data_IF_865417017349
#
_entry.id   IF_865417017349
#
_cell.length_a   1.000
_cell.length_b   1.000
_cell.length_c   1.000
_cell.angle_alpha   90.00
_cell.angle_beta   90.00
_cell.angle_gamma   90.00
#
_symmetry.space_group_name_H-M   'P 1'
#
loop_
_entity.id
_entity.type
_entity.pdbx_description
1 polymer ?
#
# COMPACT_ATOMS: atom_id res chain seq x y z
N UNK A 1 24.85 -5.56 0.02
CA UNK A 1 23.89 -4.67 -0.56
C UNK A 1 23.01 -5.70 -1.92
N UNK A 2 22.08 -5.59 -2.03
CA UNK A 2 21.00 -6.13 -2.54
C UNK A 2 20.37 -4.99 -3.49
N UNK A 3 20.97 -4.93 -4.78
CA UNK A 3 19.97 -4.78 -6.04
C UNK A 3 19.21 -4.09 -6.00
N UNK A 4 18.22 -3.88 -5.65
CA UNK A 4 16.96 -2.90 -5.90
C UNK A 4 16.56 -3.39 -7.33
N UNK A 5 15.92 -4.36 -7.76
CA UNK A 5 15.08 -4.73 -8.82
C UNK A 5 14.42 -3.54 -9.68
N UNK A 6 14.99 -2.84 -10.78
CA UNK A 6 14.16 -1.98 -11.31
C UNK A 6 12.57 -2.81 -11.86
N UNK A 7 11.74 -2.38 -11.01
CA UNK A 7 10.43 -3.17 -11.12
C UNK A 7 9.80 -2.33 -13.24
N UNK A 8 10.97 -1.75 -13.31
CA UNK A 8 9.70 -1.33 -14.68
C UNK A 8 10.50 -2.09 -16.18
N UNK A 9 10.46 -2.68 -16.48
CA UNK A 9 10.64 -2.76 -18.26
C UNK A 9 10.46 -1.46 -19.49
N UNK A 10 11.35 -1.56 -20.13
CA UNK A 10 11.25 -0.63 -21.62
C UNK A 10 9.76 -0.03 -21.49
N UNK A 11 9.84 0.95 -21.62
CA UNK A 11 8.57 1.80 -22.08
C UNK A 11 8.15 2.11 -20.29
N UNK A 12 7.96 1.44 -19.41
CA UNK A 12 7.54 2.03 -18.31
C UNK A 12 6.48 0.74 -17.73
N UNK A 13 6.63 -0.18 -18.00
CA UNK A 13 5.60 -1.40 -17.94
C UNK A 13 6.01 -2.17 -16.55
N UNK A 14 5.49 -2.14 -15.91
CA UNK A 14 5.45 -2.96 -14.86
C UNK A 14 6.61 -4.49 -15.08
N UNK A 15 7.20 -4.51 -14.73
CA UNK A 15 8.12 -5.84 -15.27
C UNK A 15 6.95 -6.87 -14.30
N UNK A 16 6.59 -8.13 -15.03
CA UNK A 16 5.62 -8.80 -14.33
C UNK A 16 6.09 -9.77 -13.68
N UNK A 17 6.04 -10.39 -12.36
CA UNK A 17 7.10 -10.89 -11.65
C UNK A 17 6.65 -12.17 -12.08
N UNK A 18 7.45 -13.49 -11.91
CA UNK A 18 6.86 -14.63 -11.70
C UNK A 18 6.10 -15.34 -10.61
N UNK A 19 5.98 -16.35 -9.90
CA UNK A 19 4.96 -16.62 -8.89
C UNK A 19 6.21 -17.33 -8.23
N UNK A 20 7.46 -17.53 -8.65
CA UNK A 20 8.41 -17.59 -8.00
C UNK A 20 9.21 -16.30 -7.50
N UNK A 21 9.19 -15.42 -8.48
CA UNK A 21 10.02 -13.89 -8.08
C UNK A 21 8.90 -13.04 -8.16
N UNK A 22 8.00 -13.01 -7.58
CA UNK A 22 7.28 -11.53 -7.17
C UNK A 22 7.83 -10.08 -6.85
N UNK A 23 6.72 -9.17 -8.29
CA UNK A 23 7.16 -7.96 -7.80
C UNK A 23 6.29 -7.41 -6.34
N UNK A 24 7.06 -6.76 -5.32
CA UNK A 24 6.40 -6.79 -4.22
C UNK A 24 6.42 -5.08 -4.08
N UNK A 25 5.20 -4.35 -3.95
CA UNK A 25 4.78 -3.45 -3.79
C UNK A 25 4.40 -3.00 -2.90
N UNK A 26 4.63 -1.87 -1.81
CA UNK A 26 4.01 -0.67 -0.24
C UNK A 26 2.70 0.19 -0.75
N UNK A 27 2.24 -0.59 -0.26
CA UNK A 27 0.60 0.22 -0.29
C UNK A 27 0.31 1.74 0.20
N UNK A 28 0.16 2.41 -0.50
CA UNK A 28 -0.27 3.88 -0.04
C UNK A 28 -1.61 3.81 0.88
N UNK A 29 -0.95 4.42 2.41
CA UNK A 29 -2.00 4.69 3.83
C UNK A 29 -1.82 5.99 4.20
N UNK A 30 -2.45 6.96 3.84
CA UNK A 30 -2.69 8.06 4.24
C UNK A 30 -2.41 8.14 6.15
N UNK A 31 -1.53 8.91 6.26
CA UNK A 31 -0.86 9.08 7.83
C UNK A 31 -0.10 8.03 8.31
N UNK A 32 0.37 6.80 7.45
CA UNK A 32 0.91 6.40 7.89
C UNK A 32 2.38 5.40 6.87
N UNK A 33 2.34 5.71 5.85
CA UNK A 33 3.50 5.55 4.65
C UNK A 33 3.77 6.60 3.72
N UNK A 34 4.55 7.61 5.17
CA UNK A 34 5.28 8.82 4.49
C UNK A 34 6.58 8.03 3.79
N UNK A 35 7.25 9.51 3.69
CA UNK A 35 8.91 9.08 2.92
C UNK A 35 9.84 8.52 4.22
N UNK A 36 9.67 8.45 5.37
CA UNK A 36 10.78 7.97 6.23
C UNK A 36 10.16 6.49 6.75
N UNK A 37 9.07 5.49 6.39
CA UNK A 37 8.61 4.74 6.89
C UNK A 37 8.67 4.35 4.86
N UNK A 38 8.71 4.14 3.77
CA UNK A 38 8.85 4.03 2.89
C UNK A 38 10.64 3.60 2.67
N UNK A 39 11.02 4.90 3.19
CA UNK A 39 12.49 4.32 3.06
C UNK A 39 13.14 3.57 4.48
N UNK A 40 12.49 3.25 5.89
CA UNK A 40 12.47 2.38 6.47
C UNK A 40 12.37 0.63 6.11
N UNK A 41 11.24 0.70 5.73
CA UNK A 41 10.76 -0.04 4.96
C UNK A 41 11.44 -0.58 3.70
N UNK A 42 12.19 0.14 3.05
CA UNK A 42 12.66 -0.08 1.81
C UNK A 42 14.23 -0.79 1.86
N UNK A 43 14.49 -0.08 2.97
CA UNK A 43 16.18 -0.61 3.91
C UNK A 43 16.34 -1.79 4.23
N UNK A 44 15.21 -2.30 4.20
CA UNK A 44 14.88 -3.96 4.62
C UNK A 44 15.16 -4.75 4.01
N UNK A 45 14.92 -4.96 2.15
CA UNK A 45 14.88 -5.34 1.33
C UNK A 45 13.42 -6.23 0.32
N UNK A 46 13.78 -6.51 -0.15
CA UNK A 46 12.83 -7.28 -1.21
C UNK A 46 11.48 -6.76 -1.52
N UNK A 47 11.39 -5.17 -0.78
CA UNK A 47 10.15 -4.58 -1.65
C UNK A 47 11.05 -3.70 -2.95
N UNK A 48 10.13 -3.54 -3.96
CA UNK A 48 10.39 -3.64 -5.18
C UNK A 48 9.98 -2.12 -5.84
N UNK A 49 8.86 -1.71 -5.21
CA UNK A 49 8.07 -0.68 -5.31
C UNK A 49 7.38 0.14 -4.16
N UNK A 50 7.37 1.24 -3.97
CA UNK A 50 6.61 2.45 -3.11
C UNK A 50 5.54 3.53 -3.61
N UNK A 51 4.76 3.72 -3.42
CA UNK A 51 3.94 4.53 -3.86
C UNK A 51 3.68 5.62 -2.81
N UNK A 52 3.67 6.71 -3.04
CA UNK A 52 3.14 8.01 -1.84
C UNK A 52 1.99 8.00 -1.51
N UNK A 53 1.67 8.74 -0.45
CA UNK A 53 0.25 8.87 0.12
C UNK A 53 -0.24 9.65 -0.84
N UNK A 54 -1.84 9.46 -0.87
CA UNK A 54 -2.09 10.54 -1.84
C UNK A 54 -2.06 12.09 -1.52
N UNK A 55 -1.88 12.68 -2.97
CA UNK A 55 -2.14 14.20 -3.03
C UNK A 55 -3.00 14.27 -3.96
N UNK A 56 -3.75 15.34 -3.13
CA UNK A 56 -5.43 15.91 -3.50
C UNK A 56 -5.37 17.08 -4.38
N UNK A 57 -5.55 16.31 -5.73
CA UNK A 57 -5.78 17.60 -6.89
C UNK A 57 -7.15 18.09 -6.79
N UNK A 58 -7.56 19.23 -6.52
CA UNK A 58 -8.70 19.75 -6.19
C UNK A 58 -9.28 20.62 -7.71
N UNK A 59 -9.16 22.39 -7.22
CA UNK A 59 -9.79 23.16 -8.12
C UNK A 59 -8.47 23.85 -8.89
N UNK A 60 -7.25 23.09 -8.76
CA UNK A 60 -6.15 23.64 -9.62
C UNK A 60 -4.80 22.81 -9.58
N UNK A 61 -3.87 22.72 -10.12
CA UNK A 61 -2.81 21.68 -10.36
C UNK A 61 -2.32 22.02 -9.05
N UNK A 62 -1.35 20.96 -8.55
CA UNK A 62 -0.51 21.04 -7.31
C UNK A 62 0.70 21.65 -7.75
N UNK A 63 0.73 22.31 -6.40
CA UNK A 63 2.12 23.24 -6.65
C UNK A 63 3.48 22.59 -6.77
N UNK A 64 4.34 22.76 -7.09
CA UNK A 64 5.83 21.80 -7.09
C UNK A 64 6.02 21.76 -5.62
N UNK A 65 6.02 22.83 -4.50
CA UNK A 65 6.48 22.49 -3.34
C UNK A 65 5.27 21.64 -2.37
N UNK A 66 4.42 21.54 -3.30
CA UNK A 66 3.55 20.34 -2.17
C UNK A 66 4.09 18.99 -3.05
N UNK A 67 4.43 19.01 -4.33
CA UNK A 67 4.71 17.54 -4.40
C UNK A 67 5.91 16.90 -3.77
N UNK A 68 7.04 18.47 -3.31
CA UNK A 68 8.39 17.98 -3.10
C UNK A 68 8.22 17.87 -1.11
N UNK A 69 6.98 18.24 -1.05
CA UNK A 69 6.79 18.18 0.61
C UNK A 69 6.25 16.81 0.46
N UNK A 70 5.43 15.85 -0.39
CA UNK A 70 4.52 14.98 0.21
C UNK A 70 5.38 13.53 -0.63
N UNK A 71 6.43 14.19 -1.98
CA UNK A 71 7.21 13.15 -2.25
C UNK A 71 8.54 13.90 -2.33
N UNK A 72 9.48 13.92 -0.80
CA UNK A 72 10.46 14.46 -0.99
C UNK A 72 11.25 13.45 -2.42
N UNK A 73 11.44 12.16 -2.35
CA UNK A 73 11.99 11.16 -3.28
C UNK A 73 12.34 12.16 -4.30
N UNK A 74 11.70 12.67 -5.25
CA UNK A 74 11.49 13.73 -6.60
C UNK A 74 13.00 14.29 -5.83
N UNK A 75 13.39 14.80 -5.04
CA UNK A 75 14.49 15.34 -4.75
C UNK A 75 15.63 14.29 -5.18
N UNK A 76 15.75 12.67 -5.61
CA UNK A 76 16.21 11.90 -5.24
C UNK A 76 16.13 10.94 -6.62
N UNK A 77 15.62 11.43 -7.73
CA UNK A 77 15.25 10.83 -8.83
C UNK A 77 14.23 10.07 -8.84
N UNK A 78 13.63 10.83 -7.97
CA UNK A 78 12.01 9.52 -7.65
C UNK A 78 12.30 8.06 -6.99
N UNK A 79 13.59 8.12 -6.11
CA UNK A 79 14.40 7.41 -5.42
C UNK A 79 13.94 7.46 -4.08
N UNK A 80 13.77 6.38 -3.17
CA UNK A 80 14.29 6.31 -1.46
C UNK A 80 15.42 6.55 -1.79
N UNK A 81 16.24 7.05 -0.47
CA UNK A 81 17.50 6.44 0.02
C UNK A 81 18.28 5.47 -0.01
N UNK A 82 17.32 4.29 0.45
CA UNK A 82 17.69 2.66 -0.37
C UNK A 82 17.46 2.67 -1.60
N UNK A 83 16.93 3.42 -2.65
CA UNK A 83 16.69 2.97 -3.70
C UNK A 83 15.63 2.22 -3.92
N UNK A 84 14.55 2.55 -3.62
CA UNK A 84 13.72 1.99 -3.97
C UNK A 84 12.26 3.24 -4.68
N UNK A 85 11.82 2.81 -5.87
CA UNK A 85 11.34 3.67 -6.25
C UNK A 85 10.37 3.80 -5.88
N UNK A 86 9.90 5.27 -6.15
CA UNK A 86 8.30 6.19 -5.65
C UNK A 86 7.64 6.53 -6.75
N UNK A 87 6.51 6.07 -7.10
CA UNK A 87 5.16 6.61 -7.91
C UNK A 87 4.56 7.70 -6.81
N UNK A 88 4.79 8.96 -7.58
CA UNK A 88 3.80 9.98 -6.89
C UNK A 88 2.33 9.74 -7.35
N UNK A 89 1.53 9.50 -6.18
CA UNK A 89 -0.21 9.04 -6.45
C UNK A 89 -0.93 10.40 -6.17
N UNK A 90 -2.06 10.63 -6.98
CA UNK A 90 -2.45 11.74 -7.20
C UNK A 90 -4.37 11.44 -7.11
N UNK A 91 -5.26 12.17 -6.27
CA UNK A 91 -6.53 11.81 -5.88
C UNK A 91 -7.40 12.95 -6.79
N UNK A 92 -8.08 13.46 -7.63
CA UNK A 92 -8.95 14.10 -7.83
C UNK A 92 -9.79 13.36 -9.23
N UNK A 93 -11.03 14.02 -9.58
CA UNK A 93 -11.80 13.91 -10.66
C UNK A 93 -11.65 14.75 -11.90
N UNK A 94 -10.84 15.78 -11.78
CA UNK A 94 -11.26 16.81 -12.98
C UNK A 94 -9.99 16.32 -13.48
N UNK A 95 -10.05 15.86 -14.79
CA UNK A 95 -8.88 15.47 -15.79
C UNK A 95 -7.89 16.49 -15.87
N UNK A 96 -8.30 17.58 -16.45
CA UNK A 96 -7.11 18.71 -16.93
C UNK A 96 -6.21 19.30 -15.14
N UNK A 97 -6.64 18.89 -14.68
CA UNK A 97 -6.07 19.38 -13.23
C UNK A 97 -5.04 18.32 -12.30
N UNK A 98 -5.49 16.70 -12.98
CA UNK A 98 -5.38 15.83 -12.33
C UNK A 98 -3.56 15.77 -13.05
N UNK A 99 -3.83 15.81 -14.86
CA UNK A 99 -2.90 15.59 -15.61
C UNK A 99 -1.98 16.69 -15.82
N UNK A 100 -2.44 18.19 -15.46
CA UNK A 100 -1.66 19.02 -15.24
C UNK A 100 -0.31 18.57 -14.22
N UNK A 101 -0.95 18.18 -13.25
CA UNK A 101 -0.33 18.14 -11.52
C UNK A 101 0.56 17.04 -12.02
N UNK A 102 0.32 15.97 -12.76
CA UNK A 102 0.96 14.69 -13.16
C UNK A 102 2.41 15.16 -14.13
N UNK A 103 2.14 15.79 -15.06
CA UNK A 103 3.09 16.36 -15.34
C UNK A 103 3.93 17.41 -14.97
N UNK A 104 3.76 18.04 -13.96
CA UNK A 104 4.46 18.83 -13.15
C UNK A 104 5.39 17.52 -12.07
N UNK A 105 4.80 16.51 -11.76
CA UNK A 105 5.71 15.37 -10.75
C UNK A 105 6.27 14.91 -11.88
N UNK A 106 6.56 14.59 -13.18
CA UNK A 106 7.70 14.23 -14.40
C UNK A 106 8.29 15.63 -14.32
N UNK A 107 8.22 16.27 -14.44
CA UNK A 107 9.29 17.57 -14.85
C UNK A 107 10.12 17.69 -13.20
N UNK A 108 9.42 17.50 -12.43
CA UNK A 108 10.37 17.30 -11.15
C UNK A 108 10.94 16.13 -10.58
N UNK A 109 10.91 15.02 -11.58
CA UNK A 109 11.73 13.70 -11.28
C UNK A 109 10.66 12.43 -11.00
N UNK A 110 9.69 12.71 -11.32
CA UNK A 110 8.93 11.32 -10.83
C UNK A 110 9.14 9.95 -11.83
N UNK A 111 9.46 8.81 -11.29
CA UNK A 111 9.65 7.94 -12.13
C UNK A 111 8.04 7.09 -12.27
N UNK A 112 7.37 7.74 -12.24
CA UNK A 112 5.71 7.20 -12.52
C UNK A 112 4.55 8.12 -11.46
N UNK A 113 3.38 7.98 -12.36
CA UNK A 113 2.48 8.55 -11.19
C UNK A 113 1.64 7.53 -11.20
N UNK A 114 0.86 7.45 -10.23
CA UNK A 114 -0.36 6.63 -9.79
C UNK A 114 -1.46 7.50 -9.38
N UNK A 115 -2.69 6.79 -9.93
CA UNK A 115 -4.09 7.38 -9.73
C UNK A 115 -4.66 6.82 -8.90
N UNK A 116 -5.28 7.59 -7.76
CA UNK A 116 -6.00 6.95 -6.62
C UNK A 116 -8.01 7.01 -6.92
N UNK A 117 -8.58 5.73 -7.12
CA UNK A 117 -9.74 5.94 -7.79
C UNK A 117 -10.72 4.85 -6.22
N UNK A 118 -9.41 4.28 -5.15
CA UNK A 118 -9.99 3.48 -4.86
C UNK A 118 -10.41 4.24 -2.77
N UNK A 119 -10.18 5.39 -2.97
CA UNK A 119 -10.14 6.27 -1.25
C UNK A 119 -11.08 5.95 -0.93
N UNK A 120 -11.66 5.41 -0.11
CA UNK A 120 -13.28 5.23 1.17
C UNK A 120 -13.55 6.84 1.37
N UNK A 121 -12.65 7.72 1.96
CA UNK A 121 -13.35 9.01 2.58
C UNK A 121 -13.77 9.44 2.10
N UNK A 122 -14.82 10.01 3.52
CA UNK A 122 -16.49 10.47 3.04
C UNK A 122 -15.74 12.13 2.33
N UNK A 123 -14.62 12.43 2.79
CA UNK A 123 -14.17 14.41 2.56
C UNK A 123 -13.95 14.32 1.10
N UNK A 124 -13.11 12.71 0.47
CA UNK A 124 -12.76 12.88 -0.74
C UNK A 124 -13.84 12.70 -2.12
N UNK A 125 -14.97 11.56 -1.41
CA UNK A 125 -15.90 11.54 -2.60
C UNK A 125 -17.06 12.36 -2.48
N UNK A 126 -16.98 13.26 -1.38
CA UNK A 126 -18.24 14.77 -1.37
C UNK A 126 -17.30 15.56 -2.65
N UNK A 127 -16.55 15.58 -3.01
CA UNK A 127 -15.77 16.44 -3.65
C UNK A 127 -15.63 15.89 -5.48
N UNK A 128 -15.76 14.89 -5.77
CA UNK A 128 -15.93 14.25 -6.84
C UNK A 128 -14.45 13.73 -7.39
N UNK A 129 -13.78 12.41 -6.25
CA UNK A 129 -12.46 11.87 -6.36
C UNK A 129 -12.79 10.62 -5.63
N UNK A 130 -11.69 10.06 -5.97
CA UNK A 130 -11.12 8.72 -5.34
C UNK A 130 -12.34 7.45 -5.74
N UNK A 131 -12.77 7.05 -5.00
CA UNK A 131 -13.60 6.02 -4.88
C UNK A 131 -15.34 6.33 -5.59
N UNK A 132 -15.79 7.65 -5.86
CA UNK A 132 -16.41 8.29 -6.06
C UNK A 132 -17.04 7.97 -7.96
N UNK A 133 -15.56 7.76 -8.66
CA UNK A 133 -15.05 7.39 -9.70
C UNK A 133 -15.61 6.63 -10.29
N UNK A 134 -15.47 5.41 -9.64
CA UNK A 134 -15.90 3.98 -9.85
C UNK A 134 -17.34 3.39 -10.25
N UNK A 135 -18.17 4.58 -9.99
CA UNK A 135 -19.63 4.21 -10.87
C UNK A 135 -19.64 5.46 -12.00
N UNK A 136 -18.72 5.61 -12.47
CA UNK A 136 -18.62 6.59 -13.65
C UNK A 136 -17.23 5.94 -14.64
N UNK A 137 -17.34 4.79 -15.18
CA UNK A 137 -16.30 4.37 -15.74
C UNK A 137 -15.32 5.05 -17.19
N UNK A 138 -16.92 5.55 -17.61
CA UNK A 138 -16.05 6.63 -18.45
C UNK A 138 -15.38 7.86 -18.42
N UNK A 139 -15.41 8.50 -17.01
CA UNK A 139 -15.08 9.48 -16.30
C UNK A 139 -13.55 9.07 -15.97
N UNK A 140 -13.31 7.74 -15.25
CA UNK A 140 -11.84 7.07 -15.15
C UNK A 140 -11.42 6.95 -16.11
N UNK A 141 -11.62 6.60 -17.63
CA UNK A 141 -10.89 6.80 -18.50
C UNK A 141 -10.57 7.79 -18.89
N UNK A 142 -12.03 9.15 -18.85
CA UNK A 142 -10.65 10.40 -19.22
C UNK A 142 -9.53 11.22 -18.85
N UNK A 143 -9.77 10.67 -17.20
CA UNK A 143 -8.83 11.21 -16.35
C UNK A 143 -7.87 10.31 -16.28
N UNK A 144 -7.82 9.23 -16.54
CA UNK A 144 -6.28 8.18 -16.92
C UNK A 144 -5.69 8.62 -18.35
N UNK A 145 -6.85 8.95 -19.52
CA UNK A 145 -6.33 9.36 -21.03
C UNK A 145 -6.05 10.69 -20.90
N UNK A 146 -6.08 11.79 -20.36
CA UNK A 146 -5.45 13.15 -20.10
C UNK A 146 -4.15 12.88 -19.51
N UNK A 147 -3.76 12.44 -17.98
CA UNK A 147 -2.86 12.07 -17.77
C UNK A 147 -1.87 10.99 -18.17
N UNK A 148 -2.29 10.65 -19.29
CA UNK A 148 -1.49 9.91 -20.08
C UNK A 148 -1.07 10.57 -21.06
N UNK A 149 -2.00 11.08 -21.70
CA UNK A 149 -1.01 12.25 -22.29
C UNK A 149 -0.54 13.24 -22.14
N UNK A 150 -0.70 13.79 -20.58
CA UNK A 150 0.20 15.14 -20.23
C UNK A 150 2.10 14.33 -19.84
N UNK A 151 1.78 12.97 -19.45
CA UNK A 151 3.35 12.97 -18.84
C UNK A 151 3.77 12.14 -19.91
N UNK A 152 5.06 12.12 -19.93
CA UNK A 152 6.60 11.90 -21.34
C UNK A 152 5.98 9.78 -21.24
N UNK A 153 6.25 9.37 -22.19
CA UNK A 153 5.42 8.31 -22.81
C UNK A 153 6.65 7.15 -22.48
N UNK A 154 7.95 7.46 -21.78
CA UNK A 154 8.60 6.55 -20.88
C UNK A 154 7.98 6.46 -19.47
N UNK A 155 7.47 7.10 -18.96
CA UNK A 155 6.98 7.21 -17.50
C UNK A 155 5.46 6.52 -17.61
N UNK A 156 5.69 5.32 -16.16
CA UNK A 156 4.22 4.75 -16.00
C UNK A 156 3.14 5.95 -15.84
N UNK A 157 1.84 5.86 -15.93
CA UNK A 157 0.42 6.03 -15.52
C UNK A 157 0.07 4.84 -15.21
N UNK A 158 -0.05 4.41 -13.74
CA UNK A 158 -0.98 3.46 -12.95
C UNK A 158 -1.65 4.12 -12.43
N UNK A 159 -3.05 3.19 -11.89
CA UNK A 159 -4.73 3.44 -11.79
C UNK A 159 -4.40 2.35 -10.25
N UNK A 160 -5.14 2.57 -9.44
CA UNK A 160 -5.18 2.27 -7.77
C UNK A 160 -6.43 2.23 -7.97
N UNK A 161 -7.68 1.24 -7.88
CA UNK A 161 -8.81 0.99 -7.71
C UNK A 161 -9.64 -0.30 -6.58
N UNK A 162 -10.81 0.07 -6.37
CA UNK A 162 -11.65 -1.54 -5.48
C UNK A 162 -12.65 -1.62 -6.42
N UNK A 163 -12.27 -3.13 -6.44
CA UNK A 163 -13.94 -3.91 -6.84
C UNK A 163 -15.15 -3.06 -7.17
N UNK A 164 -15.32 -2.08 -6.76
CA UNK A 164 -16.87 -1.08 -7.42
C UNK A 164 -16.80 -0.16 -5.80
N UNK A 165 -17.96 0.82 -6.31
CA UNK A 165 -18.38 1.56 -5.10
C UNK A 165 -19.32 0.51 -4.35
N UNK A 166 -20.59 -0.23 -5.05
CA UNK A 166 -20.94 -1.07 -4.12
C UNK A 166 -21.20 -2.63 -4.17
N UNK A 167 -21.46 -2.68 -5.34
CA UNK A 167 -21.37 -3.95 -6.39
C UNK A 167 -19.76 -4.50 -6.98
N UNK A 168 -19.01 -5.75 -6.15
CA UNK A 168 -18.05 -6.13 -6.69
C UNK A 168 -18.09 -6.74 -8.03
N UNK A 169 -18.89 -6.56 -8.57
CA UNK A 169 -19.20 -6.80 -10.15
C UNK A 169 -18.73 -6.24 -11.01
N UNK A 170 -18.87 -5.09 -10.43
CA UNK A 170 -18.42 -3.67 -11.64
C UNK A 170 -17.17 -3.93 -11.95
N UNK A 171 -16.15 -4.30 -11.21
CA UNK A 171 -14.78 -4.51 -11.82
C UNK A 171 -14.14 -5.03 -12.78
N UNK A 172 -14.88 -5.94 -13.19
CA UNK A 172 -14.84 -5.61 -14.93
C UNK A 172 -14.57 -4.70 -16.04
N UNK A 173 -15.60 -3.73 -15.85
CA UNK A 173 -16.46 -2.76 -16.25
C UNK A 173 -15.09 -1.56 -15.91
N UNK A 174 -14.64 -1.42 -14.70
CA UNK A 174 -13.80 -0.67 -14.62
C UNK A 174 -12.42 -0.68 -14.75
N UNK A 175 -11.88 -2.17 -14.90
CA UNK A 175 -10.49 -2.53 -14.87
C UNK A 175 -10.42 -2.40 -16.68
N UNK A 176 -11.56 -2.69 -17.29
CA UNK A 176 -11.34 -2.16 -19.09
C UNK A 176 -11.52 -0.87 -19.48
N UNK A 177 -12.33 0.53 -18.07
CA UNK A 177 -11.82 1.96 -18.58
C UNK A 177 -10.71 2.33 -18.51
N UNK A 178 -9.89 1.79 -17.09
CA UNK A 178 -8.66 1.94 -17.09
C UNK A 178 -7.52 1.80 -17.97
N UNK A 179 -7.92 0.32 -18.54
CA UNK A 179 -7.06 0.16 -19.50
C UNK A 179 -7.55 0.44 -21.34
N UNK A 180 -8.93 1.35 -21.18
CA UNK A 180 -9.05 1.66 -22.23
C UNK A 180 -8.20 3.67 -22.05
N UNK A 181 -8.01 4.09 -20.72
CA UNK A 181 -7.17 5.22 -20.69
C UNK A 181 -5.75 5.06 -20.81
N UNK A 182 -5.57 3.91 -20.67
CA UNK A 182 -4.13 4.03 -21.38
C UNK A 182 -3.38 3.75 -19.83
N UNK A 183 -3.62 2.96 -18.68
CA UNK A 183 -3.10 2.75 -17.28
C UNK A 183 -1.90 1.64 -17.84
N UNK A 184 -0.52 1.85 -17.71
CA UNK A 184 0.23 1.25 -17.58
C UNK A 184 0.08 -0.24 -16.62
N UNK A 185 -0.83 -0.43 -15.68
CA UNK A 185 -1.01 -1.77 -15.16
C UNK A 185 -2.06 -1.21 -13.90
N UNK A 186 -2.78 -2.28 -13.45
CA UNK A 186 -4.05 -1.63 -12.44
C UNK A 186 -3.70 -2.19 -11.19
N UNK A 187 -4.00 -1.33 -9.84
CA UNK A 187 -3.70 -2.32 -8.71
C UNK A 187 -5.49 -2.30 -7.80
N UNK A 188 -5.60 -3.31 -7.85
CA UNK A 188 -7.08 -4.02 -7.44
C UNK A 188 -7.20 -4.13 -5.61
N UNK A 189 -7.57 -3.37 -4.96
CA UNK A 189 -8.00 -4.12 -3.72
C UNK A 189 -9.23 -4.68 -3.34
N UNK A 190 -9.03 -6.08 -3.35
CA UNK A 190 -10.56 -6.93 -3.16
C UNK A 190 -11.48 -6.42 -2.57
N UNK A 191 -11.89 -5.56 -2.33
CA UNK A 191 -12.84 -4.98 -1.61
C UNK A 191 -13.79 -3.78 -2.79
N UNK A 192 -15.18 -3.69 -2.60
CA UNK A 192 -15.43 -2.64 -3.06
C UNK A 192 -15.63 -1.63 -1.70
N UNK A 193 -15.74 -0.07 -2.11
CA UNK A 193 -15.85 1.01 -0.77
C UNK A 193 -16.97 0.67 -0.04
N UNK A 194 -17.68 0.37 -0.15
CA UNK A 194 -19.10 0.40 0.70
C UNK A 194 -18.77 -1.04 2.01
N UNK A 195 -17.82 -2.11 1.54
CA UNK A 195 -17.41 -3.03 2.14
C UNK A 195 -16.45 -2.38 3.60
N UNK A 196 -15.42 -1.31 2.79
CA UNK A 196 -14.15 -0.75 3.72
C UNK A 196 -13.21 -1.76 3.62
N UNK A 197 -13.25 -2.40 5.04
CA UNK A 197 -12.18 -3.25 5.34
C UNK A 197 -12.82 -4.62 5.97
N UNK A 198 -14.47 -4.92 5.86
CA UNK A 198 -14.76 -6.16 6.01
C UNK A 198 -15.83 -6.41 4.76
N UNK A 199 -15.54 -7.17 4.64
CA UNK A 199 -15.48 -8.92 4.54
C UNK A 199 -13.97 -8.82 4.32
N UNK A 200 -13.27 -10.19 4.21
CA UNK A 200 -12.32 -10.55 3.49
C UNK A 200 -12.16 -10.06 2.50
N UNK A 201 -10.79 -9.87 1.48
CA UNK A 201 -10.74 -9.35 0.68
C UNK A 201 -10.92 -10.34 -0.79
N UNK A 202 -11.57 -10.14 -1.63
CA UNK A 202 -12.39 -11.43 -2.53
C UNK A 202 -11.37 -11.48 -3.40
N UNK A 203 -10.44 -12.16 -3.45
CA UNK A 203 -9.46 -12.69 -4.36
C UNK A 203 -9.77 -12.79 -5.72
N UNK A 204 -11.09 -13.67 -5.60
CA UNK A 204 -11.78 -14.52 -6.95
C UNK A 204 -11.98 -13.45 -8.03
N UNK A 205 -12.33 -12.14 -7.08
CA UNK A 205 -12.82 -11.04 -8.29
C UNK A 205 -11.58 -10.22 -8.76
N UNK A 206 -10.22 -10.39 -7.93
CA UNK A 206 -9.19 -9.91 -8.89
C UNK A 206 -8.68 -10.66 -10.01
N UNK A 207 -8.91 -11.84 -9.34
CA UNK A 207 -8.77 -12.85 -11.36
C UNK A 207 -9.90 -12.57 -12.27
N UNK A 208 -10.71 -12.64 -11.90
CA UNK A 208 -11.36 -12.27 -13.14
C UNK A 208 -11.63 -10.88 -13.76
N UNK A 209 -10.73 -9.98 -12.69
CA UNK A 209 -10.28 -8.60 -13.42
C UNK A 209 -9.26 -8.96 -14.23
N UNK A 210 -8.57 -9.59 -13.80
CA UNK A 210 -7.30 -10.18 -14.02
C UNK A 210 -7.08 -10.61 -15.63
N UNK A 211 -8.50 -11.73 -16.05
CA UNK A 211 -8.44 -12.00 -17.51
C UNK A 211 -9.50 -11.13 -18.34
N UNK A 212 -9.97 -10.32 -17.77
CA UNK A 212 -10.85 -9.22 -18.77
C UNK A 212 -9.66 -8.31 -19.40
N UNK A 213 -8.49 -8.32 -18.64
CA UNK A 213 -7.03 -6.88 -19.58
C UNK A 213 -5.92 -7.91 -19.99
N UNK A 214 -5.29 -6.90 -20.77
CA UNK A 214 -3.91 -7.04 -21.20
C UNK A 214 -2.76 -6.53 -20.40
N UNK A 215 -3.26 -5.43 -19.52
CA UNK A 215 -2.28 -4.98 -19.05
C UNK A 215 -2.01 -5.62 -17.21
N UNK A 216 -1.06 -5.75 -16.67
CA UNK A 216 -0.71 -6.35 -15.62
C UNK A 216 -1.60 -5.88 -14.42
N UNK A 217 -2.27 -7.02 -13.80
CA UNK A 217 -2.96 -6.56 -12.45
C UNK A 217 -1.76 -6.76 -11.03
N UNK A 218 -2.02 -5.89 -9.99
CA UNK A 218 -1.59 -5.88 -9.05
C UNK A 218 -2.52 -6.43 -7.74
N UNK A 219 -2.50 -7.43 -7.20
CA UNK A 219 -3.12 -7.69 -6.36
C UNK A 219 -3.10 -7.10 -4.74
N UNK A 220 -3.85 -6.51 -4.28
CA UNK A 220 -3.54 -6.04 -2.80
C UNK A 220 -4.82 -6.29 -2.10
N UNK A 221 -4.90 -6.62 -0.35
CA UNK A 221 -5.88 -6.69 -0.06
C UNK A 221 -5.44 -8.33 1.06
N UNK A 222 -5.09 -7.86 2.53
CA UNK A 222 -5.31 -9.57 3.46
C UNK A 222 -4.16 -10.15 3.20
N UNK A 223 -2.95 -9.60 2.57
CA UNK A 223 -1.86 -10.14 3.26
C UNK A 223 -1.12 -9.80 3.92
N UNK A 224 -0.62 -11.00 5.08
CA UNK A 224 -0.18 -10.72 6.19
C UNK A 224 0.59 -11.61 6.77
N UNK A 225 0.85 -12.56 6.03
CA UNK A 225 2.26 -13.56 5.90
C UNK A 225 2.30 -14.38 4.98
N UNK A 226 3.57 -14.60 5.11
CA UNK A 226 3.71 -15.72 3.58
C UNK A 226 2.36 -16.92 3.44
N UNK A 227 1.73 -17.37 4.49
CA UNK A 227 0.05 -18.56 3.60
C UNK A 227 -0.97 -17.29 3.17
N UNK A 228 -1.16 -16.00 3.93
CA UNK A 228 -1.52 -15.55 2.82
C UNK A 228 -1.43 -15.31 1.88
N UNK A 229 -0.27 -14.47 1.50
CA UNK A 229 0.17 -14.41 0.23
C UNK A 229 0.30 -15.43 -0.86
N UNK A 230 0.84 -16.60 -0.37
CA UNK A 230 0.42 -17.92 -1.06
C UNK A 230 -1.07 -18.19 -1.96
N UNK A 231 -1.81 -18.17 -0.94
CA UNK A 231 -3.01 -18.27 -1.14
C UNK A 231 -3.88 -17.32 -1.83
N UNK A 232 -3.74 -16.03 -1.98
CA UNK A 232 -3.54 -14.87 -2.61
C UNK A 232 -3.03 -14.94 -4.28
N UNK A 233 -1.98 -15.50 -4.27
CA UNK A 233 -1.18 -15.82 -5.81
C UNK A 233 -1.73 -16.82 -6.08
N UNK A 234 -1.93 -18.00 -5.66
CA UNK A 234 -2.43 -19.54 -6.00
C UNK A 234 -4.16 -18.83 -6.44
N UNK A 235 -4.91 -18.28 -5.52
CA UNK A 235 -6.53 -17.46 -6.12
C UNK A 235 -6.36 -16.72 -8.01
N UNK A 236 -5.26 -15.52 -7.93
CA UNK A 236 -5.11 -14.29 -8.33
C UNK A 236 -4.72 -14.80 -9.96
N UNK A 237 -3.08 -15.60 -9.31
CA UNK A 237 -2.32 -15.97 -10.64
C UNK A 237 -1.63 -14.55 -10.98
N UNK A 238 -1.50 -13.69 -10.05
CA UNK A 238 -1.09 -12.16 -10.77
C UNK A 238 0.62 -12.57 -10.74
N UNK A 239 1.23 -11.68 -11.07
CA UNK A 239 2.51 -11.66 -10.92
C UNK A 239 3.41 -10.59 -10.41
N UNK A 240 2.45 -9.67 -9.51
CA UNK A 240 2.55 -8.53 -8.82
C UNK A 240 1.81 -8.35 -7.47
N UNK A 241 1.75 -7.64 -6.38
CA UNK A 241 1.10 -8.08 -5.46
C UNK A 241 1.48 -6.08 -4.66
N UNK A 242 0.77 -5.70 -3.65
CA UNK A 242 0.74 -4.58 -3.29
C UNK A 242 0.67 -4.99 -1.41
N UNK A 243 1.60 -5.06 -0.81
CA UNK A 243 1.14 -5.30 0.36
C UNK A 243 0.92 -3.90 1.34
N UNK A 244 -0.43 -4.05 2.14
CA UNK A 244 -0.42 -2.27 3.26
C UNK A 244 -0.32 -3.27 4.87
N UNK A 245 -1.08 -3.16 5.48
CA UNK A 245 -1.05 -3.28 7.40
C UNK A 245 -0.18 -4.58 7.57
N UNK A 246 -0.43 -5.77 6.26
CA UNK A 246 0.63 -6.51 6.89
C UNK A 246 2.48 -5.95 6.95
N UNK A 247 2.81 -5.11 6.65
CA UNK A 247 4.06 -4.74 6.67
C UNK A 247 4.27 -4.22 7.89
N UNK A 248 3.32 -3.60 8.71
CA UNK A 248 3.49 -2.81 9.47
C UNK A 248 2.83 -3.87 11.06
N UNK A 249 2.38 -5.09 10.59
CA UNK A 249 2.17 -6.14 11.49
C UNK A 249 3.81 -6.96 11.62
N UNK A 250 4.31 -6.95 10.81
CA UNK A 250 5.21 -7.63 10.43
C UNK A 250 6.30 -6.73 9.28
N UNK A 251 7.70 -6.14 10.00
CA UNK A 251 7.89 -5.54 9.14
C UNK A 251 8.95 -6.03 7.86
N UNK A 252 9.46 -7.56 8.25
CA UNK A 252 10.16 -8.25 7.33
C UNK A 252 9.30 -9.26 6.65
N UNK A 253 7.75 -9.34 6.17
CA UNK A 253 6.79 -9.61 5.70
C UNK A 253 7.35 -9.38 4.00
N UNK A 254 7.90 -8.47 3.53
CA UNK A 254 8.42 -8.58 1.84
C UNK A 254 9.46 -9.33 2.58
N UNK A 255 10.49 -9.79 2.61
CA UNK A 255 11.47 -10.81 3.01
C UNK A 255 11.34 -11.98 3.32
N UNK A 256 9.99 -11.80 4.04
CA UNK A 256 9.70 -13.80 4.12
C UNK A 256 8.99 -14.36 3.28
N UNK A 257 8.34 -13.16 2.13
CA UNK A 257 7.60 -13.63 0.90
C UNK A 257 9.01 -13.65 -0.30
N UNK A 258 9.74 -13.22 -0.34
CA UNK A 258 11.01 -13.22 -1.02
C UNK A 258 11.77 -14.27 -0.45
N UNK A 259 11.48 -15.26 0.65
CA UNK A 259 12.20 -16.47 1.18
C UNK A 259 13.55 -16.04 1.41
N UNK A 260 13.91 -14.40 1.84
CA UNK A 260 15.12 -13.90 2.50
C UNK A 260 14.91 -14.36 4.05
N UNK A 261 14.04 -14.45 4.82
CA UNK A 261 13.91 -14.72 5.86
C UNK A 261 12.86 -15.56 6.45
N UNK A 262 13.31 -16.80 7.05
CA UNK A 262 12.14 -18.00 7.89
C UNK A 262 11.08 -17.26 8.60
N UNK A 263 11.61 -16.92 9.70
CA UNK A 263 10.33 -16.76 10.30
C UNK A 263 10.39 -15.17 10.26
N UNK A 264 9.62 -14.63 11.48
CA UNK A 264 9.37 -13.07 11.86
C UNK A 264 10.17 -12.69 13.20
N UNK A 265 10.61 -11.72 12.53
CA UNK A 265 11.65 -10.82 13.64
C UNK A 265 11.57 -10.72 14.97
N UNK A 266 12.70 -11.05 15.54
CA UNK A 266 12.14 -11.21 16.98
C UNK A 266 11.39 -9.49 17.73
N UNK A 267 10.73 -9.54 18.55
CA UNK A 267 10.24 -8.09 19.25
C UNK A 267 11.07 -6.78 19.14
N UNK A 268 12.43 -7.01 19.59
CA UNK A 268 13.74 -6.46 19.75
C UNK A 268 14.00 -5.44 18.16
N UNK A 269 14.30 -6.62 17.99
CA UNK A 269 14.56 -6.12 16.60
C UNK A 269 13.09 -4.87 15.93
N UNK A 270 11.33 -5.51 16.13
CA UNK A 270 10.58 -4.45 16.09
C UNK A 270 11.03 -3.12 16.46
N UNK A 271 11.52 -3.27 17.95
CA UNK A 271 11.67 -2.18 18.79
C UNK A 271 12.47 -1.46 18.17
N UNK A 272 13.46 -1.75 17.95
CA UNK A 272 14.55 -1.10 17.09
C UNK A 272 14.41 -0.36 16.03
N UNK A 273 13.44 -0.82 15.18
CA UNK A 273 12.83 -0.09 14.09
C UNK A 273 12.30 1.19 14.47
N UNK A 274 11.55 0.99 15.81
CA UNK A 274 10.71 2.01 16.01
C UNK A 274 11.59 3.13 16.55
N UNK A 275 12.67 3.03 17.09
CA UNK A 275 13.65 4.04 17.82
C UNK A 275 13.91 4.67 16.36
N UNK A 276 14.08 3.67 15.28
CA UNK A 276 15.01 4.46 14.23
C UNK A 276 14.09 5.47 13.70
N UNK A 277 12.85 5.04 13.49
CA UNK A 277 11.71 5.87 12.72
C UNK A 277 11.45 6.69 14.16
N UNK A 278 11.35 6.87 14.90
CA UNK A 278 10.92 8.13 16.15
C UNK A 278 12.47 9.04 15.59
N UNK A 279 13.48 8.30 15.88
CA UNK A 279 14.45 9.82 15.72
C UNK A 279 14.55 10.36 14.19
N UNK A 280 14.02 9.74 12.88
CA UNK A 280 14.37 9.46 11.95
C UNK A 280 12.76 11.19 11.89
N UNK A 281 11.60 10.94 12.44
CA UNK A 281 10.95 11.87 12.59
C UNK A 281 11.50 13.20 13.56
N UNK A 282 12.19 13.26 14.48
CA UNK A 282 12.51 14.12 15.31
C UNK A 282 13.49 15.18 14.39
N UNK A 283 14.25 14.56 13.38
CA UNK A 283 15.34 15.67 12.75
C UNK A 283 14.53 16.00 11.57
N UNK A 284 13.31 15.47 11.55
CA UNK A 284 12.12 16.19 9.76
C UNK A 284 11.95 17.34 9.97
N UNK A 285 12.41 18.69 9.39
CA UNK A 285 12.03 19.87 9.68
C UNK A 285 10.43 19.77 8.83
N UNK A 286 9.79 18.77 8.03
CA UNK A 286 8.21 18.61 7.46
C UNK A 286 7.67 19.14 8.56
N UNK A 287 7.76 18.53 9.73
CA UNK A 287 7.02 18.68 10.97
C UNK A 287 7.36 19.93 12.00
N UNK A 288 5.94 20.41 12.16
CA UNK A 288 5.78 21.75 13.24
C UNK A 288 5.98 21.31 14.63
N UNK A 289 5.64 19.86 15.30
CA UNK A 289 5.82 19.22 16.11
C UNK A 289 6.13 17.72 15.98
N UNK A 290 7.63 17.35 15.61
CA UNK A 290 7.89 15.98 15.47
C UNK A 290 7.82 15.44 16.82
N UNK A 291 7.89 15.59 17.72
CA UNK A 291 7.23 14.87 18.83
C UNK A 291 6.20 13.99 18.92
N UNK A 292 5.08 14.95 19.00
CA UNK A 292 3.94 14.51 18.79
C UNK A 292 3.41 13.91 18.01
N UNK A 293 4.23 13.75 16.72
CA UNK A 293 4.05 13.52 15.15
C UNK A 293 4.92 11.38 15.42
N UNK A 294 5.67 11.28 15.70
CA UNK A 294 6.40 10.42 16.46
C UNK A 294 5.59 9.53 17.50
N UNK A 295 5.03 10.19 18.33
CA UNK A 295 4.46 9.46 19.58
C UNK A 295 2.98 8.60 18.99
N UNK A 296 2.49 9.64 17.95
CA UNK A 296 0.92 9.22 17.53
C UNK A 296 1.27 7.86 16.35
N UNK A 297 2.59 7.89 15.97
CA UNK A 297 2.93 7.03 15.04
C UNK A 297 3.47 5.87 15.82
N UNK A 298 4.23 5.83 16.49
CA UNK A 298 4.47 4.82 17.60
C UNK A 298 3.45 4.29 18.08
N UNK A 299 2.92 4.93 18.54
CA UNK A 299 1.37 4.02 19.24
C UNK A 299 0.39 3.38 18.11
N UNK A 300 0.41 3.77 16.42
CA UNK A 300 -0.12 3.44 15.64
C UNK A 300 0.79 1.69 15.38
N UNK A 301 2.28 2.46 15.17
CA UNK A 301 2.51 1.18 14.50
C UNK A 301 2.92 0.08 15.65
N UNK A 302 2.75 0.06 17.36
CA UNK A 302 2.91 -0.77 17.78
C UNK A 302 1.92 -1.53 18.14
N UNK A 303 0.23 -0.68 17.94
CA UNK A 303 -0.79 -1.42 17.84
C UNK A 303 -1.30 -2.43 16.34
N UNK A 304 -0.49 -1.91 15.64
CA UNK A 304 -0.52 -2.99 13.95
C UNK A 304 0.26 -4.28 14.16
N UNK A 305 1.68 -4.10 15.50
CA UNK A 305 2.68 -5.37 15.43
C UNK A 305 1.92 -6.22 16.52
N UNK A 306 0.56 -5.53 17.42
CA UNK A 306 0.51 -6.53 18.56
C UNK A 306 -0.82 -7.18 17.83
N UNK A 307 -0.93 -7.62 16.72
CA UNK A 307 -1.79 -8.50 15.78
C UNK A 307 -0.87 -8.99 15.36
N UNK A 308 0.91 -9.76 15.76
CA UNK A 308 1.34 -10.42 15.28
C UNK A 308 2.08 -10.94 16.43
N UNK A 309 2.87 -9.95 17.39
CA UNK A 309 2.87 -10.30 18.83
C UNK A 309 2.73 -10.05 20.12
N UNK A 310 2.73 -11.08 20.97
CA UNK A 310 2.09 -11.24 22.12
C UNK A 310 2.68 -10.13 23.04
N UNK A 311 3.55 -9.70 23.26
CA UNK A 311 4.71 -8.71 23.96
C UNK A 311 4.11 -7.18 23.45
N UNK A 312 4.05 -6.99 22.14
CA UNK A 312 3.60 -5.66 21.47
C UNK A 312 2.25 -5.21 21.93
N UNK A 313 1.19 -6.37 22.27
CA UNK A 313 -0.19 -6.59 22.74
C UNK A 313 0.28 -5.97 24.44
N UNK A 314 0.67 -7.00 25.07
CA UNK A 314 1.23 -6.65 26.62
C UNK A 314 1.85 -4.83 26.60
N UNK A 315 2.57 -4.41 25.77
CA UNK A 315 3.17 -2.98 25.70
C UNK A 315 2.42 -2.36 24.88
N UNK A 316 1.50 -2.27 24.41
CA UNK A 316 0.26 -1.33 24.03
C UNK A 316 -0.60 -0.82 24.90
N UNK A 317 -0.77 -1.67 25.65
CA UNK A 317 -2.03 -1.52 26.87
C UNK A 317 -1.32 -0.49 28.13
N UNK A 318 -0.23 -0.28 28.17
CA UNK A 318 0.34 1.18 28.66
C UNK A 318 0.82 1.58 27.74
N UNK A 319 1.52 1.76 26.85
CA UNK A 319 1.91 2.80 26.03
C UNK A 319 1.09 3.85 25.48
N UNK A 320 -0.29 2.91 25.03
CA UNK A 320 -1.32 3.33 24.58
C UNK A 320 -1.57 4.80 25.51
N UNK A 321 -1.20 5.15 26.76
CA UNK A 321 -1.56 6.08 27.82
C UNK A 321 -0.60 7.32 27.69
N UNK A 322 0.58 7.02 27.25
CA UNK A 322 2.04 7.70 27.41
C UNK A 322 1.68 9.46 26.63
N UNK A 323 1.52 10.20 27.23
CA UNK A 323 1.62 11.53 26.86
C UNK A 323 3.29 12.38 26.00
N UNK A 324 4.11 11.58 26.32
CA UNK A 324 5.33 11.72 26.12
C UNK A 324 6.23 10.80 24.79
N UNK A 325 6.86 10.85 24.36
CA UNK A 325 7.54 9.97 23.11
C UNK A 325 8.24 9.51 23.84
N UNK A 326 9.57 9.86 24.99
CA UNK A 326 10.76 9.35 25.77
C UNK A 326 9.84 7.92 26.45
N UNK A 327 8.37 7.97 27.35
CA UNK A 327 7.57 6.86 28.09
C UNK A 327 7.25 6.20 27.27
N UNK A 328 6.80 6.58 25.74
CA UNK A 328 6.49 5.71 25.04
C UNK A 328 7.53 4.37 24.63
N UNK A 329 8.93 5.35 24.34
CA UNK A 329 10.16 4.19 23.77
C UNK A 329 10.06 3.38 25.19
N UNK A 330 10.56 4.35 26.09
CA UNK A 330 10.81 3.58 27.48
C UNK A 330 9.68 2.04 27.78
N UNK A 331 8.89 2.38 27.80
CA UNK A 331 7.89 1.36 27.79
C UNK A 331 7.88 0.23 26.59
N UNK A 332 8.22 0.16 25.48
CA UNK A 332 8.26 -0.71 24.53
C UNK A 332 9.69 -1.30 24.95
N UNK A 333 11.00 -0.67 25.17
CA UNK A 333 11.94 -1.29 25.81
C UNK A 333 12.02 -2.03 26.59
N UNK A 334 11.37 -1.53 28.00
CA UNK A 334 11.43 -2.44 29.23
C UNK A 334 10.57 -3.58 29.02
N UNK A 335 9.26 -3.91 27.93
CA UNK A 335 8.49 -4.84 27.66
C UNK A 335 9.10 -5.48 26.91
N UNK A 336 9.89 -5.38 25.74
CA UNK A 336 10.83 -6.41 25.27
C UNK A 336 12.10 -6.94 25.93
N UNK A 337 12.55 -6.17 26.90
CA UNK A 337 13.63 -6.88 27.40
C UNK A 337 13.03 -7.85 28.45
N UNK A 338 11.70 -7.69 29.13
CA UNK A 338 11.06 -8.57 29.84
C UNK A 338 10.63 -9.89 29.28
N UNK A 339 10.86 -10.30 28.18
CA UNK A 339 9.91 -11.26 27.22
C UNK A 339 11.24 -12.49 27.51
N UNK A 340 10.81 -13.28 27.55
CA UNK A 340 11.48 -14.54 27.92
C UNK A 340 11.65 -15.47 26.06
N UNK A 341 12.79 -15.49 25.74
CA UNK A 341 12.90 -15.81 23.94
C UNK A 341 11.80 -16.53 23.51
N UNK A 342 11.90 -16.49 22.22
CA UNK A 342 10.75 -17.06 21.40
C UNK A 342 10.31 -18.05 22.02
N UNK A 343 8.96 -18.89 22.97
CA UNK A 343 8.32 -19.66 22.20
C UNK A 343 7.54 -19.46 20.99
N UNK A 344 7.60 -19.99 19.91
CA UNK A 344 6.69 -19.86 18.70
C UNK A 344 5.80 -18.78 18.85
N UNK A 345 5.27 -18.34 17.63
CA UNK A 345 4.50 -17.53 16.77
C UNK A 345 3.11 -17.74 17.03
N UNK A 346 2.17 -17.43 17.86
CA UNK A 346 0.81 -17.68 18.03
C UNK A 346 0.39 -18.61 16.67
N UNK A 347 -0.29 -19.27 16.62
CA UNK A 347 -0.83 -19.72 15.87
C UNK A 347 -1.75 -19.11 14.40
N UNK A 348 -1.81 -18.84 13.60
CA UNK A 348 -2.83 -17.69 13.25
C UNK A 348 -4.19 -17.76 13.36
N UNK A 349 -4.60 -17.15 13.20
CA UNK A 349 -6.40 -16.84 13.66
C UNK A 349 -7.16 -18.11 12.91
N UNK A 350 -7.43 -18.98 13.15
CA UNK A 350 -8.60 -19.81 12.14
C UNK A 350 -9.93 -18.80 11.82
N UNK A 351 -9.51 -18.81 10.57
CA UNK A 351 -10.67 -18.51 9.86
C UNK A 351 -11.88 -19.24 10.01
N UNK A 352 -13.32 -18.85 10.38
CA UNK A 352 -14.49 -19.92 10.46
C UNK A 352 -14.54 -20.42 9.55
N UNK A 353 -14.69 -22.26 9.09
CA UNK A 353 -14.90 -22.66 7.82
C UNK A 353 -16.54 -22.42 7.56
N UNK A 354 -16.73 -21.84 7.01
CA UNK A 354 -18.06 -21.91 6.19
C UNK A 354 -18.80 -23.23 5.99
N UNK A 355 -19.28 -23.77 6.83
CA UNK A 355 -20.34 -24.58 6.92
C UNK A 355 -21.23 -24.93 5.66
N UNK A 356 -20.75 -25.49 4.29
CA UNK A 356 -21.61 -25.29 3.68
C UNK A 356 -22.83 -26.59 4.31
N UNK A 357 -24.20 -26.36 4.29
CA UNK A 357 -24.78 -27.28 4.49
C UNK A 357 -25.20 -27.93 3.16
N UNK A 358 -24.49 -29.40 2.99
CA UNK A 358 -25.30 -29.61 1.85
C UNK A 358 -27.06 -30.15 2.33
N UNK A 359 -28.05 -29.70 1.49
CA UNK A 359 -29.40 -30.39 1.48
C UNK A 359 -29.05 -31.40 0.33
N UNK A 360 -29.17 -32.55 0.82
CA UNK A 360 -29.69 -33.65 0.20
C UNK A 360 -31.34 -33.59 -0.37
N UNK A 361 -31.18 -33.51 -1.86
CA UNK A 361 -32.42 -33.83 -3.09
C UNK A 361 -32.86 -35.22 -2.56
N UNK A 362 -34.53 -35.76 -2.24
CA UNK A 362 -35.19 -36.44 -2.72
C UNK A 362 -35.02 -37.21 -4.06
N UNK A 363 -34.48 -38.47 -3.50
CA UNK A 363 -35.22 -38.96 -5.21
C UNK A 363 -36.45 -39.77 -5.06
N UNK A 364 -36.85 -40.18 -6.40
CA UNK A 364 -38.11 -40.22 -7.20
C UNK A 364 -39.38 -40.46 -6.46
#
# INVERSE_FOLDING_TARGET
MTSSRNPFGPGGVLLEGTPEAPVLALAPMEGISDAIVRDLLGALGAMDLSVTEFIRVAHRPVPARVLLRECPELENDGHTPSGVPVLVQLLGGEPHFVAASAKRAAELGAVGVDLNFGCPAKRVNGSDGGASLLREPSRLTEVIGETRAAVPGHLPVSAKIRLGWEDPDDVVAIVEAAEAGGAAWITIHGRTKKQMYKPTADWGRIRRAADAVSVPVVANGDIFDPASFDACRDVTGCGAYMLGRGAFRAPNLFRRIAKLDADFWPPERCADLLHQFAERVLRDSRFADPERVALNRIKGWVRALSETYHVMAVAFETLKRAQKLEDALAILRASVAASPPPRSVLAPVRTPRSTATARSAPAP
#
